data_IF_712390558788
#
_entry.id   IF_712390558788
#
_cell.length_a   1.000
_cell.length_b   1.000
_cell.length_c   1.000
_cell.angle_alpha   90.00
_cell.angle_beta   90.00
_cell.angle_gamma   90.00
#
_symmetry.space_group_name_H-M   'P 1'
#
loop_
_entity.id
_entity.type
_entity.pdbx_description
1 polymer ?
#
# COMPACT_ATOMS: atom_id res chain seq x y z
N UNK A 1 11.11 9.89 -47.07
CA UNK A 1 10.60 9.17 -48.20
C UNK A 1 10.82 7.85 -47.90
N UNK A 2 10.14 6.76 -47.29
CA UNK A 2 10.79 5.36 -47.50
C UNK A 2 9.85 4.49 -47.97
N UNK A 3 9.92 4.43 -49.44
CA UNK A 3 8.94 4.14 -50.14
C UNK A 3 8.79 2.55 -49.75
N UNK A 4 7.52 1.43 -49.11
CA UNK A 4 7.43 0.41 -48.78
C UNK A 4 7.63 -0.39 -50.00
N UNK A 5 8.24 -1.68 -49.92
CA UNK A 5 8.03 -2.60 -51.31
C UNK A 5 6.80 -2.93 -51.24
N UNK A 6 5.97 -2.93 -52.37
CA UNK A 6 4.73 -3.35 -53.01
C UNK A 6 4.44 -5.28 -52.58
N UNK A 7 5.29 -5.74 -52.84
CA UNK A 7 5.67 -7.36 -52.21
C UNK A 7 5.04 -7.37 -51.38
N UNK A 8 5.28 -7.15 -49.89
CA UNK A 8 4.87 -7.04 -48.50
C UNK A 8 3.43 -6.95 -48.17
N UNK A 9 3.04 -5.61 -49.32
CA UNK A 9 1.83 -5.15 -49.44
C UNK A 9 0.58 -5.92 -50.31
N UNK A 10 1.04 -7.10 -50.99
CA UNK A 10 0.63 -8.40 -52.08
C UNK A 10 0.72 -9.61 -50.92
N UNK A 11 1.39 -9.86 -49.99
CA UNK A 11 1.57 -10.90 -49.14
C UNK A 11 0.67 -11.07 -48.57
N UNK A 12 0.12 -9.47 -47.46
CA UNK A 12 -0.39 -8.98 -46.34
C UNK A 12 -2.12 -9.37 -46.86
N UNK A 13 -2.47 -8.60 -48.47
CA UNK A 13 -3.76 -9.65 -49.10
C UNK A 13 -4.19 -10.58 -48.90
N UNK A 14 -2.84 -11.44 -49.53
CA UNK A 14 -3.45 -13.12 -49.58
C UNK A 14 -3.08 -13.49 -48.44
N UNK A 15 -2.99 -13.23 -47.45
CA UNK A 15 -3.27 -13.75 -45.87
C UNK A 15 -4.56 -13.53 -45.35
N UNK A 16 -5.59 -12.24 -45.67
CA UNK A 16 -6.57 -12.06 -45.31
C UNK A 16 -7.62 -12.42 -46.04
N UNK A 17 -7.62 -12.97 -47.73
CA UNK A 17 -8.18 -13.39 -48.66
C UNK A 17 -8.41 -14.97 -48.09
N UNK A 18 -7.48 -15.55 -47.45
CA UNK A 18 -7.42 -17.06 -46.89
C UNK A 18 -8.06 -17.36 -45.25
N UNK A 19 -8.48 -16.09 -44.71
CA UNK A 19 -9.27 -16.26 -43.50
C UNK A 19 -10.76 -15.92 -43.53
N UNK A 20 -11.13 -15.53 -44.21
CA UNK A 20 -12.67 -15.90 -44.03
C UNK A 20 -13.68 -16.24 -44.17
N UNK A 21 -13.96 -17.16 -43.33
CA UNK A 21 -15.15 -18.76 -43.23
C UNK A 21 -15.85 -18.34 -41.88
N UNK A 22 -17.03 -17.32 -41.80
CA UNK A 22 -17.87 -17.54 -40.78
C UNK A 22 -18.64 -18.65 -40.19
N UNK A 23 -19.02 -18.75 -39.25
CA UNK A 23 -20.52 -18.59 -38.55
C UNK A 23 -20.89 -20.10 -37.42
N UNK A 24 -21.35 -18.91 -36.85
CA UNK A 24 -21.95 -19.39 -35.04
C UNK A 24 -23.10 -20.75 -35.32
N UNK A 25 -23.67 -21.54 -34.33
CA UNK A 25 -24.56 -21.76 -33.60
C UNK A 25 -24.59 -22.89 -33.43
N UNK A 26 -25.03 -23.33 -31.95
CA UNK A 26 -24.79 -24.83 -30.76
C UNK A 26 -26.48 -25.75 -31.34
N UNK A 27 -26.94 -26.72 -30.99
CA UNK A 27 -26.46 -27.37 -29.53
C UNK A 27 -26.88 -28.75 -30.33
N UNK A 28 -26.73 -29.79 -29.28
CA UNK A 28 -27.11 -31.01 -28.79
C UNK A 28 -27.14 -32.78 -29.01
N UNK A 29 -27.05 -33.37 -28.63
CA UNK A 29 -27.53 -34.46 -28.40
C UNK A 29 -27.44 -35.50 -26.96
N UNK A 30 -28.37 -36.35 -26.48
CA UNK A 30 -28.16 -37.19 -25.50
C UNK A 30 -28.08 -38.77 -25.54
N UNK A 31 -27.56 -39.78 -24.85
CA UNK A 31 -28.05 -40.56 -24.22
C UNK A 31 -28.85 -42.17 -25.02
N UNK A 32 -27.80 -43.24 -24.72
CA UNK A 32 -28.71 -44.30 -24.06
C UNK A 32 -28.82 -45.55 -25.56
N UNK A 33 -28.63 -46.73 -25.96
CA UNK A 33 -28.99 -48.12 -25.77
C UNK A 33 -29.71 -48.72 -26.89
N UNK A 34 -29.39 -50.29 -27.14
CA UNK A 34 -29.23 -51.11 -28.40
C UNK A 34 -30.23 -51.90 -27.93
N UNK A 35 -31.21 -52.59 -28.56
CA UNK A 35 -31.59 -53.46 -29.03
C UNK A 35 -31.62 -54.04 -30.48
N UNK A 36 -31.56 -55.39 -30.62
CA UNK A 36 -31.25 -56.50 -31.62
C UNK A 36 -32.50 -56.75 -32.69
N UNK A 37 -31.93 -57.25 -33.90
CA UNK A 37 -32.62 -58.52 -34.70
C UNK A 37 -31.78 -58.82 -36.05
N UNK A 38 -31.74 -59.90 -35.77
CA UNK A 38 -30.93 -60.61 -36.83
C UNK A 38 -32.05 -61.60 -38.09
N UNK A 39 -31.99 -61.93 -38.72
CA UNK A 39 -31.09 -62.82 -39.59
C UNK A 39 -30.61 -62.71 -41.11
N UNK A 40 -30.30 -63.93 -41.46
CA UNK A 40 -30.03 -64.70 -42.57
C UNK A 40 -28.97 -63.98 -43.62
N UNK A 41 -27.92 -65.35 -43.68
CA UNK A 41 -26.84 -64.84 -45.07
C UNK A 41 -27.36 -65.70 -46.05
N UNK A 42 -27.07 -66.37 -47.16
CA UNK A 42 -25.02 -65.40 -47.22
C UNK A 42 -25.67 -65.39 -49.31
N UNK A 43 -24.24 -65.06 -49.82
CA UNK A 43 -23.81 -65.30 -50.88
C UNK A 43 -22.13 -64.55 -51.15
N UNK A 44 -21.30 -65.38 -51.72
CA UNK A 44 -19.91 -65.05 -51.39
C UNK A 44 -19.73 -64.39 -53.05
N UNK A 45 -19.19 -63.26 -52.98
CA UNK A 45 -18.55 -62.69 -54.61
C UNK A 45 -16.89 -62.49 -54.02
N UNK A 46 -16.62 -62.92 -55.13
CA UNK A 46 -15.29 -63.26 -55.19
C UNK A 46 -14.36 -61.48 -54.75
N UNK A 47 -13.36 -61.68 -53.98
CA UNK A 47 -12.51 -59.91 -54.02
C UNK A 47 -11.91 -59.58 -54.64
N UNK A 48 -12.51 -58.65 -55.55
CA UNK A 48 -11.32 -57.44 -56.41
C UNK A 48 -10.34 -57.06 -55.29
N UNK A 49 -9.16 -56.93 -56.04
CA UNK A 49 -7.52 -56.78 -55.31
C UNK A 49 -7.60 -55.34 -54.50
N UNK A 50 -7.38 -55.26 -53.64
CA UNK A 50 -7.21 -53.94 -52.58
C UNK A 50 -6.51 -52.99 -53.62
N UNK A 51 -6.66 -51.72 -53.63
CA UNK A 51 -5.91 -50.69 -54.10
C UNK A 51 -4.76 -50.15 -53.10
N UNK A 52 -3.69 -50.61 -53.52
CA UNK A 52 -1.84 -50.40 -52.30
C UNK A 52 -2.22 -48.82 -52.05
N UNK A 53 -2.47 -48.54 -50.23
CA UNK A 53 -2.56 -47.62 -49.79
C UNK A 53 -1.32 -47.02 -50.19
N UNK A 54 -1.00 -45.18 -50.71
CA UNK A 54 0.40 -44.38 -50.67
C UNK A 54 1.20 -44.86 -49.35
N UNK A 55 2.64 -44.63 -49.88
CA UNK A 55 3.32 -44.78 -48.68
C UNK A 55 3.16 -43.37 -47.57
N UNK A 56 3.55 -43.88 -46.24
CA UNK A 56 3.21 -42.66 -45.26
C UNK A 56 4.59 -41.81 -45.35
N UNK A 57 4.64 -40.50 -45.89
CA UNK A 57 5.73 -39.64 -45.84
C UNK A 57 6.31 -39.26 -44.54
N UNK A 58 7.62 -39.46 -44.66
CA UNK A 58 8.30 -39.27 -43.04
C UNK A 58 7.93 -38.05 -42.91
N UNK A 59 8.05 -37.75 -41.44
CA UNK A 59 7.60 -36.44 -40.54
C UNK A 59 8.65 -35.26 -41.10
N UNK A 60 8.63 -34.26 -41.37
CA UNK A 60 9.21 -33.12 -41.63
C UNK A 60 9.86 -33.12 -40.11
N UNK A 61 11.74 -32.54 -40.65
CA UNK A 61 12.58 -32.49 -39.54
C UNK A 61 12.06 -31.39 -38.27
N UNK A 62 11.18 -30.60 -38.75
CA UNK A 62 10.06 -29.89 -37.76
C UNK A 62 9.28 -30.09 -37.11
N UNK A 63 8.47 -31.34 -37.57
CA UNK A 63 7.68 -32.05 -36.85
C UNK A 63 8.29 -32.95 -35.85
N UNK A 64 9.26 -34.05 -36.29
CA UNK A 64 10.43 -34.49 -35.72
C UNK A 64 10.87 -34.20 -34.53
N UNK A 65 11.51 -32.67 -34.75
CA UNK A 65 11.96 -31.82 -33.29
C UNK A 65 10.95 -31.74 -32.25
N UNK A 66 9.82 -31.75 -32.73
CA UNK A 66 8.89 -31.26 -32.44
C UNK A 66 8.38 -32.31 -31.07
N UNK A 67 8.04 -33.32 -31.71
CA UNK A 67 7.93 -34.85 -30.95
C UNK A 67 8.87 -35.15 -30.24
N UNK A 68 9.77 -35.00 -30.65
CA UNK A 68 11.41 -35.44 -29.37
C UNK A 68 11.17 -34.72 -28.27
N UNK A 69 10.24 -33.11 -28.12
CA UNK A 69 10.42 -32.68 -27.15
C UNK A 69 9.60 -33.12 -25.72
N UNK A 70 11.00 -33.08 -24.75
CA UNK A 70 9.99 -33.80 -23.37
C UNK A 70 9.07 -33.01 -22.58
N UNK A 71 7.63 -33.41 -22.98
CA UNK A 71 6.71 -33.16 -21.99
C UNK A 71 7.33 -32.40 -20.25
N UNK A 72 6.81 -31.02 -20.43
CA UNK A 72 7.02 -30.66 -18.91
C UNK A 72 6.32 -31.44 -17.47
N UNK A 73 7.54 -32.24 -16.75
CA UNK A 73 7.12 -32.74 -15.91
C UNK A 73 5.50 -32.46 -14.56
N UNK A 74 4.61 -32.83 -14.16
CA UNK A 74 3.45 -32.23 -13.30
C UNK A 74 4.17 -31.40 -12.02
N UNK A 75 5.27 -32.07 -11.73
CA UNK A 75 5.96 -31.09 -10.45
C UNK A 75 6.10 -29.88 -10.68
N UNK A 76 6.73 -29.64 -11.91
CA UNK A 76 7.32 -28.07 -12.18
C UNK A 76 6.54 -27.48 -12.48
N UNK A 77 4.72 -27.18 -13.23
CA UNK A 77 4.02 -26.42 -13.27
C UNK A 77 3.20 -26.20 -11.91
N UNK A 78 3.28 -27.44 -10.95
CA UNK A 78 2.61 -27.42 -9.60
C UNK A 78 3.73 -26.43 -8.89
N UNK A 79 5.08 -26.58 -9.42
CA UNK A 79 6.28 -25.14 -8.12
C UNK A 79 5.81 -24.13 -8.84
N UNK A 80 5.73 -23.80 -10.74
CA UNK A 80 5.66 -22.61 -10.98
C UNK A 80 4.58 -22.04 -10.77
N UNK A 81 2.70 -22.45 -10.13
CA UNK A 81 1.96 -22.24 -9.90
C UNK A 81 1.97 -21.56 -8.78
N UNK A 82 2.96 -22.26 -7.70
CA UNK A 82 2.71 -22.25 -6.11
C UNK A 82 3.67 -20.78 -5.64
N UNK A 83 4.81 -20.07 -6.63
CA UNK A 83 6.25 -19.20 -6.92
C UNK A 83 4.97 -17.90 -6.89
N UNK A 84 4.24 -17.28 -7.59
CA UNK A 84 3.80 -16.24 -6.82
C UNK A 84 3.14 -16.43 -5.73
N UNK A 85 2.63 -16.80 -5.10
CA UNK A 85 2.08 -16.98 -3.74
C UNK A 85 3.49 -17.00 -2.83
N UNK A 86 3.99 -17.86 -3.01
CA UNK A 86 5.74 -17.63 -1.96
C UNK A 86 6.08 -16.59 -2.37
N UNK A 87 6.07 -15.67 -3.49
CA UNK A 87 6.66 -14.30 -3.83
C UNK A 87 5.27 -13.23 -2.86
N UNK A 88 4.56 -13.72 -2.99
CA UNK A 88 3.75 -12.90 -2.07
C UNK A 88 3.73 -12.63 -0.42
N UNK A 89 4.31 -14.23 -0.15
CA UNK A 89 4.52 -14.56 1.11
C UNK A 89 5.66 -14.00 1.52
N UNK A 90 6.41 -14.29 1.12
CA UNK A 90 8.53 -13.90 1.00
C UNK A 90 8.61 -11.96 1.04
N UNK A 91 7.58 -11.59 0.23
CA UNK A 91 7.40 -9.67 -0.04
C UNK A 91 6.82 -9.54 1.41
N UNK A 92 6.11 -10.11 1.80
CA UNK A 92 5.33 -9.89 3.20
C UNK A 92 6.08 -10.26 4.32
N UNK A 93 6.89 -11.43 4.33
CA UNK A 93 7.59 -11.78 5.31
C UNK A 93 9.41 -11.07 5.66
N UNK A 94 9.74 -10.37 4.23
CA UNK A 94 10.44 -9.74 4.26
C UNK A 94 10.59 -8.04 4.40
N UNK A 95 9.09 -7.68 5.44
CA UNK A 95 8.47 -6.49 6.15
C UNK A 95 9.66 -6.94 7.26
N UNK A 96 10.25 -5.95 7.21
CA UNK A 96 10.72 -5.83 9.07
C UNK A 96 9.93 -5.93 10.22
N UNK A 97 10.26 -7.21 10.89
CA UNK A 97 9.12 -7.22 12.34
C UNK A 97 9.71 -6.05 12.70
N UNK A 98 8.47 -4.75 12.60
CA UNK A 98 8.83 -3.41 13.63
C UNK A 98 9.21 -3.90 15.01
N UNK A 99 10.66 -3.86 15.47
CA UNK A 99 10.90 -4.47 16.80
C UNK A 99 9.58 -3.86 17.63
N UNK A 100 9.01 -5.15 18.43
CA UNK A 100 7.72 -4.60 19.24
C UNK A 100 8.08 -3.43 19.83
N UNK A 101 6.90 -2.51 19.81
CA UNK A 101 6.85 -1.25 20.06
C UNK A 101 6.96 -1.44 21.40
N UNK A 102 7.96 -0.54 22.05
CA UNK A 102 7.85 -0.31 23.39
C UNK A 102 8.19 1.41 23.49
N UNK A 103 7.82 1.85 25.31
CA UNK A 103 7.73 2.97 25.38
C UNK A 103 6.78 3.64 24.55
N UNK A 104 7.30 4.98 23.84
CA UNK A 104 6.50 6.29 23.77
C UNK A 104 5.38 5.67 22.66
N UNK A 105 6.15 4.71 21.78
CA UNK A 105 5.55 4.64 20.49
C UNK A 105 4.30 3.39 20.80
N UNK A 106 4.28 2.60 21.55
CA UNK A 106 3.46 1.54 22.33
C UNK A 106 2.18 2.51 22.29
N UNK A 107 2.36 3.10 23.50
CA UNK A 107 1.25 4.05 23.96
C UNK A 107 0.53 5.02 22.79
N UNK A 108 1.29 5.45 21.88
CA UNK A 108 0.72 5.75 20.95
C UNK A 108 -0.32 4.84 19.85
N UNK A 109 0.22 3.76 19.89
CA UNK A 109 -0.37 2.78 19.22
C UNK A 109 -2.08 2.19 19.91
N UNK A 110 -1.90 2.36 21.00
CA UNK A 110 -3.26 1.87 21.95
C UNK A 110 -3.95 2.62 21.80
N UNK A 111 -4.02 4.04 21.90
CA UNK A 111 -4.45 5.21 21.73
C UNK A 111 -4.92 5.49 20.51
N UNK A 112 -4.51 5.64 19.09
CA UNK A 112 -4.86 5.90 18.25
C UNK A 112 -5.88 5.51 17.16
N UNK A 113 -6.93 4.59 17.93
CA UNK A 113 -8.09 4.35 17.49
C UNK A 113 -8.95 5.15 17.24
N UNK A 114 -8.78 5.94 18.04
CA UNK A 114 -9.66 7.15 18.03
C UNK A 114 -9.16 8.17 17.38
N UNK A 115 -8.12 8.47 16.52
CA UNK A 115 -7.91 9.08 15.80
C UNK A 115 -7.85 8.68 14.03
N UNK A 116 -7.56 7.64 14.15
CA UNK A 116 -7.91 6.37 12.49
C UNK A 116 -9.08 7.02 12.09
N UNK A 117 -10.40 7.30 13.10
CA UNK A 117 -11.73 7.20 12.16
C UNK A 117 -11.43 8.74 10.89
N UNK A 118 -10.51 9.34 11.36
CA UNK A 118 -10.84 10.78 10.49
C UNK A 118 -9.31 10.95 9.80
N UNK A 119 -8.41 10.17 10.07
CA UNK A 119 -6.82 10.17 9.53
C UNK A 119 -6.48 8.52 9.23
N UNK A 120 -7.59 7.63 8.90
CA UNK A 120 -6.87 6.46 8.38
C UNK A 120 -6.03 5.64 9.10
N UNK A 121 -6.72 4.31 9.45
CA UNK A 121 -5.59 3.59 10.27
C UNK A 121 -4.46 3.48 9.95
N UNK A 122 -3.73 3.93 8.87
CA UNK A 122 -2.19 4.03 8.31
C UNK A 122 -2.11 5.94 8.35
N UNK A 123 -2.81 6.89 8.74
CA UNK A 123 -2.59 7.79 8.52
C UNK A 123 -2.68 8.68 7.17
N UNK A 124 -3.41 7.77 6.21
CA UNK A 124 -3.86 8.15 4.70
C UNK A 124 -4.68 9.21 4.69
N UNK A 125 -5.68 9.70 5.62
CA UNK A 125 -6.33 10.83 5.87
C UNK A 125 -7.63 10.45 5.42
N UNK A 126 -8.45 11.26 5.19
CA UNK A 126 -10.02 11.25 5.34
C UNK A 126 -10.77 12.75 5.49
N UNK A 127 -11.84 12.82 7.08
CA UNK A 127 -11.96 13.48 7.42
C UNK A 127 -11.26 14.17 7.47
N UNK A 128 -10.26 13.64 8.54
CA UNK A 128 -8.67 14.67 8.84
C UNK A 128 -7.75 14.37 7.64
N UNK A 129 -6.89 15.28 8.32
CA UNK A 129 -5.42 15.69 7.11
C UNK A 129 -4.67 14.32 7.22
N UNK A 130 -4.12 14.23 6.08
CA UNK A 130 -2.89 13.00 5.82
C UNK A 130 -1.98 13.18 7.21
N UNK A 131 -1.51 12.32 7.75
CA UNK A 131 -0.65 12.40 8.16
C UNK A 131 1.10 11.32 8.20
N UNK A 132 0.77 10.47 7.09
CA UNK A 132 1.88 9.90 6.53
C UNK A 132 3.07 9.97 5.86
N UNK A 133 3.51 9.50 5.17
CA UNK A 133 4.70 10.33 4.45
C UNK A 133 5.19 11.28 4.48
N UNK A 134 5.43 12.04 5.30
CA UNK A 134 6.33 13.14 5.74
C UNK A 134 5.71 14.72 6.14
N UNK A 135 4.22 14.10 5.55
CA UNK A 135 3.18 15.22 5.58
C UNK A 135 2.86 15.96 7.37
N UNK A 136 2.88 15.11 7.80
CA UNK A 136 2.79 15.55 9.34
C UNK A 136 4.75 16.44 9.75
N UNK A 137 5.78 15.69 9.45
CA UNK A 137 6.89 16.61 9.63
C UNK A 137 6.52 17.38 8.88
N UNK A 138 6.67 18.43 7.25
CA UNK A 138 6.34 19.07 6.67
C UNK A 138 4.93 20.13 8.11
N UNK A 139 3.98 19.80 8.05
CA UNK A 139 3.16 20.68 9.13
C UNK A 139 3.90 20.98 10.56
N UNK A 140 4.54 20.09 11.39
CA UNK A 140 5.16 20.22 12.43
C UNK A 140 6.72 19.51 12.56
N UNK A 141 7.87 21.04 11.63
CA UNK A 141 9.06 20.85 11.90
C UNK A 141 9.38 20.44 13.42
N UNK A 142 9.02 21.11 14.15
CA UNK A 142 9.32 20.70 16.20
C UNK A 142 7.89 19.80 16.19
N UNK A 143 8.59 18.97 17.18
CA UNK A 143 7.32 18.24 17.65
C UNK A 143 6.91 18.60 18.54
N UNK A 144 7.04 19.93 19.28
CA UNK A 144 6.50 20.62 20.65
C UNK A 144 5.20 21.23 19.80
N UNK A 145 5.42 21.42 18.42
CA UNK A 145 4.18 22.63 17.76
C UNK A 145 2.90 21.39 17.67
N UNK A 146 3.73 19.90 17.37
CA UNK A 146 1.99 19.80 17.04
C UNK A 146 2.29 18.71 18.26
N UNK A 147 2.53 18.41 19.31
CA UNK A 147 2.38 18.41 21.25
C UNK A 147 1.13 19.43 21.44
N UNK A 148 1.63 20.88 21.48
CA UNK A 148 0.49 21.43 21.33
C UNK A 148 -0.27 21.58 20.77
N UNK A 149 -0.70 21.61 18.97
CA UNK A 149 -1.88 21.30 18.41
C UNK A 149 -2.50 20.00 18.60
N UNK A 150 -2.12 18.97 18.79
CA UNK A 150 -2.69 17.84 19.57
C UNK A 150 -3.82 17.88 20.80
N UNK A 151 -3.00 18.38 22.07
CA UNK A 151 -3.45 19.03 22.73
C UNK A 151 -4.36 19.63 23.09
N UNK A 152 -4.29 21.10 22.33
CA UNK A 152 -5.14 22.29 22.54
C UNK A 152 -6.79 22.20 21.88
N UNK A 153 -6.50 21.91 20.00
CA UNK A 153 -7.24 21.03 19.56
C UNK A 153 -7.52 22.29 18.37
N UNK A 154 -8.45 22.73 17.22
CA UNK A 154 -8.56 23.65 16.01
C UNK A 154 -9.54 24.72 16.54
N UNK A 155 -10.52 24.37 18.02
CA UNK A 155 -11.73 25.39 18.78
C UNK A 155 -10.90 26.48 19.39
N UNK A 156 -9.58 26.03 20.55
CA UNK A 156 -9.56 27.08 21.11
C UNK A 156 -8.27 27.98 20.15
N UNK A 157 -7.31 27.46 19.01
CA UNK A 157 -6.04 28.30 18.15
C UNK A 157 -7.76 29.18 17.56
N UNK A 158 -8.59 28.83 17.19
CA UNK A 158 -9.88 30.00 16.30
C UNK A 158 -10.40 31.15 17.20
N UNK A 159 -10.61 30.70 18.64
CA UNK A 159 -10.84 31.35 19.40
C UNK A 159 -10.04 32.38 20.17
N UNK A 160 -8.63 31.42 20.29
CA UNK A 160 -7.61 32.74 20.52
C UNK A 160 -7.09 33.65 19.37
N UNK A 161 -7.50 33.97 18.16
CA UNK A 161 -7.29 34.22 16.94
C UNK A 161 -5.91 33.74 16.12
N UNK A 162 -5.64 32.80 16.65
CA UNK A 162 -4.30 31.96 16.48
C UNK A 162 -4.49 31.90 14.91
N UNK A 163 -3.49 32.70 13.59
CA UNK A 163 -3.59 32.32 12.51
C UNK A 163 -3.25 31.22 11.68
N UNK A 164 -2.37 30.05 12.45
CA UNK A 164 -2.01 28.96 11.93
C UNK A 164 -1.76 28.24 12.73
N UNK A 165 -1.23 26.94 12.77
CA UNK A 165 -0.70 26.10 13.37
C UNK A 165 0.22 25.05 12.40
N UNK A 166 1.78 24.47 13.78
CA UNK A 166 2.97 24.47 12.99
C UNK A 166 3.69 25.20 12.14
N UNK A 167 4.24 24.54 10.91
CA UNK A 167 5.22 25.58 10.63
C UNK A 167 4.22 26.74 9.72
N UNK A 168 4.28 28.06 9.82
CA UNK A 168 3.72 29.26 9.11
C UNK A 168 4.44 29.68 7.54
N UNK A 169 5.55 29.18 7.34
CA UNK A 169 5.95 28.90 5.75
C UNK A 169 6.29 27.44 4.69
N UNK A 170 5.37 26.63 6.09
CA UNK A 170 4.96 25.46 5.19
C UNK A 170 5.39 25.33 3.79
N UNK A 171 5.93 24.43 3.05
CA UNK A 171 5.51 24.75 1.82
C UNK A 171 4.23 23.77 1.35
N UNK A 172 3.42 24.60 0.31
CA UNK A 172 1.87 24.25 0.07
C UNK A 172 1.03 24.83 0.73
N UNK A 173 1.46 25.74 2.05
CA UNK A 173 0.91 27.03 2.67
C UNK A 173 1.06 26.48 4.12
N UNK A 174 0.73 27.57 5.12
CA UNK A 174 0.18 26.92 6.40
C UNK A 174 -1.18 26.60 6.62
N UNK A 175 -1.17 25.70 7.81
CA UNK A 175 -2.40 25.29 8.12
C UNK A 175 -3.08 25.93 8.81
N UNK A 176 -4.36 26.34 8.54
CA UNK A 176 -4.76 27.73 9.43
C UNK A 176 -6.02 26.01 10.26
N UNK A 177 -6.83 26.99 11.45
CA UNK A 177 -7.94 26.33 11.99
C UNK A 177 -8.82 25.60 11.34
N UNK A 178 -9.68 24.72 11.20
CA UNK A 178 -10.67 24.31 10.31
C UNK A 178 -10.74 24.52 8.95
N UNK A 179 -9.65 25.02 8.40
CA UNK A 179 -9.08 25.25 6.79
C UNK A 179 -8.94 23.47 6.08
N UNK A 180 -9.01 22.84 6.74
CA UNK A 180 -9.53 21.34 6.38
C UNK A 180 -11.35 21.04 5.75
N UNK A 181 -11.25 21.08 5.02
CA UNK A 181 -13.08 20.76 4.88
C UNK A 181 -14.25 21.51 5.74
N UNK A 182 -13.38 22.26 6.89
CA UNK A 182 -14.01 22.77 7.65
C UNK A 182 -14.25 22.14 9.17
N UNK A 183 -13.97 20.61 8.68
CA UNK A 183 -14.18 19.90 10.15
C UNK A 183 -13.23 20.40 11.25
N UNK A 184 -14.00 20.10 12.77
CA UNK A 184 -12.63 20.56 14.11
C UNK A 184 -11.96 19.41 14.00
N UNK A 185 -10.54 19.59 13.89
CA UNK A 185 -9.51 18.96 14.89
C UNK A 185 -10.09 19.01 16.47
N UNK A 186 -10.26 17.85 17.25
CA UNK A 186 -10.40 17.76 18.32
C UNK A 186 -9.36 17.98 19.68
N UNK A 187 -9.69 18.30 20.34
CA UNK A 187 -8.94 18.78 21.35
C UNK A 187 -8.14 17.25 22.44
N UNK A 188 -7.48 16.90 22.77
CA UNK A 188 -6.94 16.11 23.02
C UNK A 188 -6.72 15.51 24.42
N UNK A 189 -6.31 17.65 25.05
CA UNK A 189 -5.48 17.39 26.51
C UNK A 189 -6.67 17.77 27.20
N UNK A 190 -6.51 17.68 28.76
CA UNK A 190 -7.76 17.53 29.98
C UNK A 190 -7.87 19.06 29.81
N UNK A 191 -7.23 20.03 29.71
CA UNK A 191 -7.49 21.64 30.15
C UNK A 191 -8.77 22.05 29.15
N UNK A 192 -8.87 21.07 27.63
CA UNK A 192 -10.07 21.47 26.64
C UNK A 192 -10.79 20.15 26.38
N UNK A 193 -11.08 19.90 27.95
CA UNK A 193 -12.00 18.66 28.11
C UNK A 193 -11.80 17.57 27.39
N UNK A 194 -10.67 17.39 26.31
CA UNK A 194 -9.98 16.20 26.07
C UNK A 194 -9.38 14.95 26.88
N UNK A 195 -9.48 13.68 26.88
CA UNK A 195 -9.63 12.61 27.80
C UNK A 195 -7.57 12.40 27.88
N UNK A 196 -6.71 12.63 27.21
CA UNK A 196 -5.29 11.88 27.42
C UNK A 196 -4.82 12.90 28.17
N UNK A 197 -3.96 12.32 28.57
CA UNK A 197 -2.69 12.94 29.32
C UNK A 197 -1.66 13.41 28.45
N UNK A 198 -0.78 14.15 29.28
CA UNK A 198 0.50 14.68 28.00
C UNK A 198 1.32 13.07 27.94
N UNK A 199 1.66 12.05 28.71
CA UNK A 199 2.25 11.63 28.20
C UNK A 199 1.89 10.37 26.96
N UNK A 200 0.49 10.33 27.09
CA UNK A 200 -0.60 9.56 25.72
C UNK A 200 -0.60 10.30 24.76
N UNK A 201 -0.53 11.76 24.52
CA UNK A 201 -0.54 12.82 23.88
C UNK A 201 0.79 12.56 23.43
N UNK A 202 2.25 12.71 24.05
CA UNK A 202 3.52 12.49 23.67
C UNK A 202 3.64 11.36 22.65
N UNK A 203 2.97 9.82 23.06
CA UNK A 203 2.95 8.94 22.64
C UNK A 203 2.45 8.61 21.26
N UNK A 204 1.10 9.55 20.95
CA UNK A 204 0.60 9.51 19.88
C UNK A 204 1.71 10.34 18.95
N UNK A 205 1.98 11.17 19.52
CA UNK A 205 2.90 12.15 18.59
C UNK A 205 3.93 11.62 17.84
N UNK A 206 4.97 11.12 18.66
CA UNK A 206 5.51 9.75 18.35
C UNK A 206 5.46 8.71 17.45
N UNK A 207 4.02 8.01 17.70
CA UNK A 207 3.77 6.98 16.76
C UNK A 207 3.41 7.78 15.25
N UNK A 208 2.76 8.67 15.14
CA UNK A 208 2.54 9.42 13.89
C UNK A 208 3.62 10.35 13.44
N UNK A 209 4.66 10.70 14.43
CA UNK A 209 6.18 11.05 13.68
C UNK A 209 6.96 10.11 12.98
N UNK A 210 7.25 8.94 13.80
CA UNK A 210 8.26 7.87 13.72
C UNK A 210 7.37 6.95 12.86
N UNK A 211 6.52 6.72 13.37
CA UNK A 211 5.99 4.98 12.26
C UNK A 211 4.50 5.32 11.08
N UNK A 212 4.04 6.93 11.20
CA UNK A 212 3.10 7.13 10.08
C UNK A 212 4.13 7.97 8.89
N UNK A 213 4.69 8.57 9.81
CA UNK A 213 4.76 10.07 8.93
C UNK A 213 6.56 9.60 8.50
N UNK A 214 6.91 8.87 9.10
CA UNK A 214 8.36 8.17 8.04
C UNK A 214 9.67 8.51 8.64
N UNK A 215 9.75 9.67 9.79
CA UNK A 215 10.57 10.27 10.61
C UNK A 215 11.87 8.86 10.71
N UNK A 216 12.94 9.16 10.43
CA UNK A 216 14.24 8.25 10.57
C UNK A 216 14.75 9.02 12.26
N UNK A 217 14.75 7.15 12.80
CA UNK A 217 15.25 7.88 14.23
C UNK A 217 17.09 7.79 14.46
N UNK A 218 17.61 6.89 13.43
CA UNK A 218 18.56 6.76 13.08
C UNK A 218 19.16 7.94 12.01
N UNK A 219 18.96 9.19 11.57
CA UNK A 219 19.26 9.87 10.43
C UNK A 219 19.15 11.58 11.20
N UNK A 220 18.45 12.39 10.48
CA UNK A 220 18.19 13.85 11.01
C UNK A 220 17.44 13.89 12.33
N UNK A 221 16.15 13.37 12.29
CA UNK A 221 15.81 13.14 13.89
C UNK A 221 16.28 12.25 14.59
N UNK A 222 17.53 11.61 14.58
CA UNK A 222 17.71 11.12 15.61
C UNK A 222 18.14 11.52 17.49
N UNK A 223 18.45 12.92 17.09
CA UNK A 223 18.59 13.58 18.47
C UNK A 223 16.79 13.91 18.98
N UNK A 224 15.91 14.29 18.03
CA UNK A 224 14.80 14.56 18.68
C UNK A 224 13.97 13.27 18.92
N UNK A 225 14.73 11.79 18.38
CA UNK A 225 13.97 10.86 18.58
C UNK A 225 14.53 10.22 20.32
N UNK A 226 15.77 10.31 20.63
CA UNK A 226 16.29 10.00 21.48
C UNK A 226 15.49 11.12 22.90
N UNK A 227 15.71 12.41 22.83
CA UNK A 227 15.26 12.87 23.50
C UNK A 227 13.49 12.84 23.95
N UNK A 228 12.86 12.40 22.51
CA UNK A 228 11.36 12.34 23.68
C UNK A 228 10.73 11.16 22.93
N UNK A 229 10.94 10.03 22.14
CA UNK A 229 10.17 9.21 21.55
C UNK A 229 11.29 7.74 21.48
N UNK A 230 12.10 7.98 22.30
CA UNK A 230 13.09 6.56 22.64
C UNK A 230 12.63 5.69 23.38
N UNK A 231 12.24 4.50 24.51
CA UNK A 231 11.97 3.99 25.19
C UNK A 231 12.97 4.56 26.62
N UNK A 232 14.12 5.37 26.44
CA UNK A 232 14.78 5.67 27.54
C UNK A 232 14.78 7.53 27.81
N UNK A 233 13.62 7.88 27.06
CA UNK A 233 13.56 9.11 27.08
C UNK A 233 13.19 9.98 28.79
N UNK A 234 13.93 10.52 28.87
CA UNK A 234 13.41 10.89 30.39
C UNK A 234 12.13 11.56 30.10
N UNK A 235 11.98 12.64 29.22
CA UNK A 235 11.35 13.49 28.97
C UNK A 235 9.81 12.63 29.01
N UNK A 236 9.33 11.84 28.58
CA UNK A 236 8.62 10.55 28.34
C UNK A 236 8.27 10.03 29.85
N UNK A 237 9.68 9.35 30.45
CA UNK A 237 9.51 8.76 31.77
C UNK A 237 8.60 9.67 33.20
N UNK A 238 9.67 11.12 32.54
CA UNK A 238 8.72 11.75 33.68
C UNK A 238 7.22 12.41 33.32
N UNK A 239 6.55 12.86 32.78
CA UNK A 239 5.14 12.59 31.79
C UNK A 239 4.71 12.25 32.41
N UNK A 240 4.92 10.76 32.20
CA UNK A 240 4.16 9.68 32.78
C UNK A 240 4.13 9.27 34.32
N UNK A 241 5.41 9.69 35.21
CA UNK A 241 5.55 10.16 36.58
C UNK A 241 4.94 10.97 37.28
N UNK A 242 4.04 12.05 36.34
CA UNK A 242 3.60 13.55 36.83
C UNK A 242 4.67 14.20 37.39
N UNK A 243 5.86 13.96 37.05
CA UNK A 243 6.96 15.52 37.37
C UNK A 243 7.17 16.75 36.43
N UNK A 244 6.80 16.50 35.07
CA UNK A 244 6.58 17.09 34.59
C UNK A 244 5.10 16.82 33.65
N UNK A 245 5.01 18.43 33.22
CA UNK A 245 4.02 18.34 32.35
C UNK A 245 3.86 19.47 31.47
N UNK A 246 2.82 19.15 29.83
CA UNK A 246 3.46 20.23 28.62
C UNK A 246 3.07 21.68 29.25
N UNK A 247 3.12 21.91 30.38
CA UNK A 247 3.24 23.28 31.34
C UNK A 247 4.47 23.78 31.90
N UNK A 248 5.02 22.67 31.69
CA UNK A 248 6.85 22.55 32.11
C UNK A 248 7.49 23.85 31.36
N UNK A 249 8.44 24.55 31.78
CA UNK A 249 8.86 25.56 30.64
C UNK A 249 9.89 24.88 30.16
N UNK A 250 10.93 24.00 30.84
CA UNK A 250 12.36 23.15 30.11
C UNK A 250 11.94 22.50 28.89
N UNK A 251 9.82 22.18 28.50
CA UNK A 251 9.87 21.36 27.27
C UNK A 251 9.27 22.05 26.10
N UNK A 252 9.07 23.70 26.63
CA UNK A 252 8.56 24.56 25.79
C UNK A 252 7.19 24.23 24.76
N UNK A 253 6.69 23.28 25.46
CA UNK A 253 5.41 23.06 24.44
C UNK A 253 4.08 24.06 24.81
N UNK A 254 4.48 24.15 25.92
CA UNK A 254 2.62 25.23 26.64
C UNK A 254 1.42 24.53 26.28
N UNK A 255 0.31 24.76 27.20
CA UNK A 255 -0.97 24.69 26.89
C UNK A 255 -1.80 25.84 26.79
N UNK A 256 -1.41 26.59 26.12
CA UNK A 256 -2.04 27.70 25.24
C UNK A 256 -2.02 27.79 23.57
N UNK A 257 -3.12 28.35 23.05
CA UNK A 257 -2.60 28.26 21.70
C UNK A 257 -1.54 29.65 21.44
N UNK A 258 -0.91 28.85 20.04
CA UNK A 258 0.48 29.69 19.68
C UNK A 258 0.55 29.08 18.40
N UNK A 259 1.59 30.28 17.82
CA UNK A 259 2.06 30.39 17.12
C UNK A 259 3.00 29.52 16.68
N UNK A 260 3.17 28.31 15.59
CA UNK A 260 4.41 27.34 15.16
C UNK A 260 5.45 27.77 14.69
N UNK A 261 6.57 26.93 14.92
CA UNK A 261 7.58 27.65 14.57
C UNK A 261 8.62 27.00 13.49
N UNK A 262 9.33 27.57 13.09
CA UNK A 262 9.52 27.26 11.43
C UNK A 262 10.69 26.58 11.26
N UNK A 263 10.63 26.07 10.28
CA UNK A 263 11.87 24.77 10.06
C UNK A 263 13.12 25.54 10.07
N UNK A 264 13.42 26.68 9.61
CA UNK A 264 15.05 27.54 9.86
C UNK A 264 15.06 27.37 11.20
N UNK A 265 14.19 27.64 12.22
CA UNK A 265 15.03 27.35 13.72
C UNK A 265 15.93 26.09 13.93
N UNK A 266 16.02 24.93 13.21
CA UNK A 266 16.61 23.54 13.21
C UNK A 266 18.09 24.00 13.48
N UNK A 267 18.70 25.47 12.78
CA UNK A 267 20.29 25.27 12.52
C UNK A 267 20.71 26.41 13.57
N UNK A 268 20.11 26.32 14.64
CA UNK A 268 20.38 27.71 15.47
C UNK A 268 21.15 27.63 16.68
N UNK A 269 20.94 25.65 17.31
CA UNK A 269 20.82 25.05 18.36
C UNK A 269 22.45 25.51 18.80
N UNK A 270 23.02 25.89 18.33
CA UNK A 270 24.54 26.17 18.75
C UNK A 270 25.64 27.36 18.66
N UNK A 271 25.08 28.15 20.12
CA UNK A 271 25.84 29.11 20.62
C UNK A 271 26.06 28.44 22.04
#
# INVERSE_FOLDING_TARGET
MTEIPEHLLKRSRDRKASGSGDSAGAPSSPGSEVVAASPAAPATRAAAPEPVAPPVKPDPPYVAAAKKRGRIPSWAMLTLSLLPLFVFMYVRGLQPQKAEASGPILIGQENYGACASCHGADGSGGAGRVLKDGESLLTFPHIEDMLNWVYIGSEAFRAAGVASYGDPNREGGAHAPYSYNGSPMPAQGAKYGGALTDYEILGLVCLIRYDLSGADPTGDWAEEYEKWCSPESEIFANLEGGSLTFDSPELNIGTDPRLGTTASEMVGGGE
#
